data_IF_897637356404
#
_entry.id   IF_897637356404
#
_cell.length_a   1.000
_cell.length_b   1.000
_cell.length_c   1.000
_cell.angle_alpha   90.00
_cell.angle_beta   90.00
_cell.angle_gamma   90.00
#
_symmetry.space_group_name_H-M   'P 1'
#
loop_
_entity.id
_entity.type
_entity.pdbx_description
1 polymer ?
#
# COMPACT_ATOMS: atom_id res chain seq x y z
N UNK A 1 31.94 7.14 -10.00
CA UNK A 1 30.55 7.18 -9.21
C UNK A 1 30.72 6.41 -7.99
N UNK A 2 30.45 6.62 -6.46
CA UNK A 2 30.95 6.37 -5.81
C UNK A 2 29.99 5.09 -5.18
N UNK A 3 29.27 5.17 -5.63
CA UNK A 3 28.16 3.98 -5.26
C UNK A 3 27.84 3.10 -6.50
N UNK A 4 28.05 1.57 -6.41
CA UNK A 4 28.29 0.62 -7.09
C UNK A 4 27.16 0.40 -7.69
N UNK A 5 25.56 0.79 -6.93
CA UNK A 5 24.76 0.50 -7.60
C UNK A 5 23.85 0.76 -6.78
N UNK A 6 23.19 2.79 -7.32
CA UNK A 6 21.85 3.39 -6.25
C UNK A 6 20.71 2.63 -6.92
N UNK A 7 19.90 2.59 -6.07
CA UNK A 7 18.64 2.07 -6.05
C UNK A 7 17.73 3.22 -6.69
N UNK A 8 17.10 2.55 -8.31
CA UNK A 8 16.29 4.15 -8.77
C UNK A 8 14.98 3.57 -8.65
N UNK A 9 13.94 4.12 -8.31
CA UNK A 9 12.37 3.70 -8.49
C UNK A 9 11.91 5.13 -9.30
N UNK A 10 10.82 4.77 -10.08
CA UNK A 10 10.22 5.86 -11.31
C UNK A 10 8.54 5.81 -10.45
N UNK A 11 8.00 6.81 -10.55
CA UNK A 11 6.63 6.85 -10.05
C UNK A 11 6.04 8.06 -11.07
N UNK A 12 5.58 7.35 -12.53
CA UNK A 12 4.89 7.96 -13.35
C UNK A 12 6.49 8.88 -14.15
N UNK A 13 6.53 10.25 -14.25
CA UNK A 13 7.28 11.04 -14.98
C UNK A 13 8.76 11.30 -14.00
N UNK A 14 8.48 11.07 -12.53
CA UNK A 14 9.73 10.92 -11.25
C UNK A 14 10.44 9.99 -11.19
N UNK A 15 11.51 10.23 -11.12
CA UNK A 15 12.88 9.13 -10.70
C UNK A 15 13.17 9.67 -8.85
N UNK A 16 13.45 8.67 -8.16
CA UNK A 16 13.66 9.01 -7.05
C UNK A 16 15.17 7.81 -7.02
N UNK A 17 15.89 8.75 -6.13
CA UNK A 17 17.24 8.04 -6.32
C UNK A 17 17.75 7.53 -4.69
N UNK A 18 17.96 6.26 -4.21
CA UNK A 18 17.94 5.48 -3.16
C UNK A 18 19.53 5.39 -2.87
N UNK A 19 20.14 6.14 -2.10
CA UNK A 19 21.15 5.20 -1.49
C UNK A 19 21.43 5.25 0.68
N UNK A 20 22.25 4.26 0.21
CA UNK A 20 22.26 4.69 2.20
C UNK A 20 22.45 5.87 2.84
N UNK A 21 21.71 5.60 4.17
CA UNK A 21 21.33 7.49 5.09
C UNK A 21 22.84 8.03 4.98
N UNK A 22 23.60 6.82 5.54
CA UNK A 22 24.79 6.94 6.22
C UNK A 22 26.27 7.33 4.92
N UNK A 23 26.07 7.45 3.72
CA UNK A 23 26.66 7.89 2.45
C UNK A 23 26.44 8.89 1.22
N UNK A 24 26.33 9.56 1.95
CA UNK A 24 25.43 10.74 1.06
C UNK A 24 26.17 11.80 0.43
N UNK A 25 26.77 11.87 -1.07
CA UNK A 25 27.73 12.49 -1.63
C UNK A 25 26.45 13.62 -2.19
N UNK A 26 26.26 14.61 -2.14
CA UNK A 26 25.28 15.42 -2.87
C UNK A 26 25.54 15.75 -4.20
N UNK A 27 26.95 16.21 -4.67
CA UNK A 27 27.64 16.67 -6.03
C UNK A 27 27.26 15.28 -6.74
N UNK A 28 28.02 14.43 -6.07
CA UNK A 28 27.60 12.64 -6.80
C UNK A 28 26.10 12.55 -7.24
N UNK A 29 25.38 12.55 -6.26
CA UNK A 29 23.79 12.65 -6.29
C UNK A 29 23.26 13.75 -7.84
N UNK A 30 23.81 14.71 -7.56
CA UNK A 30 23.12 16.26 -8.98
C UNK A 30 24.11 15.52 -10.26
N UNK A 31 24.63 15.12 -10.18
CA UNK A 31 25.69 14.12 -11.43
C UNK A 31 24.91 13.05 -11.54
N UNK A 32 24.33 12.40 -11.15
CA UNK A 32 23.48 11.19 -11.26
C UNK A 32 22.10 11.27 -11.92
N UNK A 33 21.96 12.40 -11.13
CA UNK A 33 20.47 12.97 -11.43
C UNK A 33 20.11 13.71 -12.60
N UNK A 34 21.19 14.62 -13.34
CA UNK A 34 21.47 14.40 -14.66
C UNK A 34 21.60 13.61 -15.65
N UNK A 35 22.38 13.23 -15.34
CA UNK A 35 22.22 11.55 -16.01
C UNK A 35 21.25 10.90 -16.32
N UNK A 36 20.21 10.45 -15.24
CA UNK A 36 19.15 9.75 -15.47
C UNK A 36 17.77 11.15 -16.15
N UNK A 37 18.28 11.75 -16.17
CA UNK A 37 17.51 12.96 -17.13
C UNK A 37 17.90 12.85 -18.74
N UNK A 38 19.21 12.79 -18.86
CA UNK A 38 19.45 12.82 -19.97
C UNK A 38 19.30 11.47 -21.06
N UNK A 39 19.60 10.61 -20.47
CA UNK A 39 19.47 8.81 -20.81
C UNK A 39 18.06 8.64 -20.71
N UNK A 40 16.94 9.46 -20.10
CA UNK A 40 15.46 8.86 -19.78
C UNK A 40 14.63 9.93 -20.42
N UNK A 41 14.29 10.31 -21.18
CA UNK A 41 13.57 11.68 -21.87
C UNK A 41 12.36 11.84 -21.12
N UNK A 42 11.52 10.54 -20.64
CA UNK A 42 10.38 10.69 -19.93
C UNK A 42 10.37 10.97 -19.02
N UNK A 43 11.85 11.32 -18.14
CA UNK A 43 11.79 11.64 -16.68
C UNK A 43 11.98 12.82 -16.53
N UNK A 44 11.11 13.78 -15.66
CA UNK A 44 11.02 15.56 -15.72
C UNK A 44 11.28 15.84 -14.49
N UNK A 45 11.40 14.99 -13.62
CA UNK A 45 12.23 15.69 -12.19
C UNK A 45 12.80 14.16 -11.44
N UNK A 46 13.67 14.69 -10.72
CA UNK A 46 14.50 13.94 -10.02
C UNK A 46 14.55 14.09 -8.42
N UNK A 47 14.26 13.28 -7.61
CA UNK A 47 14.71 13.40 -6.12
C UNK A 47 15.49 12.67 -5.87
N UNK A 48 16.18 12.28 -4.27
CA UNK A 48 16.95 11.81 -3.80
C UNK A 48 15.28 11.49 -2.44
N UNK A 49 15.48 10.16 -1.70
CA UNK A 49 14.63 9.70 -0.73
C UNK A 49 15.83 10.39 0.57
N UNK A 50 15.62 11.43 0.89
CA UNK A 50 16.65 11.79 2.54
C UNK A 50 16.36 10.75 3.17
N UNK A 51 15.14 10.11 3.83
CA UNK A 51 14.97 9.53 4.80
C UNK A 51 14.24 8.24 4.70
N UNK A 52 14.14 7.28 5.76
CA UNK A 52 13.31 6.02 5.52
C UNK A 52 11.80 6.49 5.74
N UNK A 53 10.76 5.96 4.98
CA UNK A 53 9.38 5.93 5.96
C UNK A 53 9.16 5.99 7.21
N UNK A 54 8.03 6.63 7.77
CA UNK A 54 8.28 6.71 9.14
C UNK A 54 7.12 7.43 9.39
N UNK A 55 6.45 7.60 10.81
CA UNK A 55 5.35 7.94 11.02
C UNK A 55 3.96 7.22 10.48
N UNK A 56 2.96 7.41 10.77
CA UNK A 56 1.55 7.03 10.80
C UNK A 56 1.50 7.48 9.72
N UNK A 57 1.08 8.38 9.00
CA UNK A 57 1.36 8.33 7.42
C UNK A 57 2.16 8.01 6.51
N UNK A 58 2.93 7.27 7.09
CA UNK A 58 4.13 6.40 5.78
C UNK A 58 4.69 7.40 5.11
N UNK A 59 4.89 8.68 5.30
CA UNK A 59 5.57 9.61 4.77
C UNK A 59 7.03 9.47 4.73
N UNK A 60 8.34 10.23 4.24
CA UNK A 60 9.36 10.31 4.16
C UNK A 60 9.87 11.77 3.58
N UNK A 61 11.01 11.77 3.71
CA UNK A 61 11.73 13.60 3.14
C UNK A 61 12.58 13.16 1.87
N UNK A 62 12.52 13.94 1.15
CA UNK A 62 13.26 14.03 0.00
C UNK A 62 13.43 15.46 -0.62
N UNK A 63 14.87 14.98 -1.17
CA UNK A 63 15.51 16.38 -1.54
C UNK A 63 15.18 16.35 -3.20
N UNK A 64 15.24 17.34 -4.11
CA UNK A 64 15.16 17.90 -5.08
C UNK A 64 16.99 17.73 -5.59
N UNK A 65 16.86 17.35 -6.82
CA UNK A 65 18.03 16.81 -7.06
C UNK A 65 18.12 17.79 -8.88
N UNK A 66 17.09 17.57 -9.69
CA UNK A 66 17.44 17.99 -11.19
C UNK A 66 15.68 17.59 -11.65
N UNK A 67 16.08 18.97 -12.80
CA UNK A 67 14.64 18.60 -13.83
C UNK A 67 13.81 19.93 -13.37
N UNK A 68 12.85 19.58 -13.32
CA UNK A 68 11.32 19.95 -12.99
C UNK A 68 11.28 19.93 -11.26
N UNK A 69 11.32 21.55 -10.67
CA UNK A 69 11.07 21.21 -9.17
C UNK A 69 9.17 20.80 -8.75
N UNK A 70 9.05 19.71 -8.68
CA UNK A 70 7.81 19.21 -8.61
C UNK A 70 7.85 17.68 -8.27
N UNK A 71 6.79 17.60 -7.78
CA UNK A 71 6.59 16.06 -6.54
C UNK A 71 5.40 15.36 -6.79
N UNK A 72 4.47 16.18 -7.52
CA UNK A 72 3.48 15.41 -7.91
C UNK A 72 3.50 15.13 -9.18
N UNK A 73 3.01 13.46 -9.54
CA UNK A 73 2.64 13.07 -11.09
C UNK A 73 1.61 12.05 -11.15
N UNK A 74 1.37 11.51 -12.64
CA UNK A 74 0.69 10.65 -12.51
C UNK A 74 1.40 9.28 -12.97
N UNK A 75 1.14 8.28 -12.16
CA UNK A 75 1.52 6.93 -11.62
C UNK A 75 0.51 6.28 -12.62
N UNK A 76 0.75 5.22 -13.42
CA UNK A 76 0.04 4.39 -14.23
C UNK A 76 0.31 3.13 -13.72
N UNK A 77 -0.73 2.60 -13.22
CA UNK A 77 -0.51 0.52 -13.04
C UNK A 77 -1.91 0.28 -13.23
N UNK A 78 -1.66 -1.39 -13.92
CA UNK A 78 -3.04 -2.07 -14.38
C UNK A 78 -4.04 -1.38 -15.45
N UNK A 79 -3.35 -0.39 -16.16
CA UNK A 79 -4.73 0.62 -16.86
C UNK A 79 -5.06 1.32 -16.13
N UNK A 80 -4.89 1.57 -14.68
CA UNK A 80 -5.08 2.66 -14.50
C UNK A 80 -4.58 3.82 -14.17
N UNK A 81 -4.52 4.87 -13.67
CA UNK A 81 -4.27 6.42 -13.95
C UNK A 81 -3.74 6.64 -12.40
N UNK A 82 -2.89 7.33 -11.35
CA UNK A 82 -3.20 7.79 -10.50
C UNK A 82 -2.49 9.36 -10.01
N UNK A 83 -3.18 9.82 -9.84
CA UNK A 83 -2.39 11.98 -9.71
C UNK A 83 -2.27 10.97 -8.07
N UNK A 84 -0.69 11.15 -8.04
CA UNK A 84 0.26 11.40 -6.56
C UNK A 84 1.17 12.51 -6.04
N UNK A 85 1.35 12.80 -4.81
CA UNK A 85 2.47 13.16 -4.54
C UNK A 85 3.10 12.64 -4.16
N UNK A 86 4.73 12.10 -4.39
CA UNK A 86 5.91 11.23 -3.59
C UNK A 86 5.56 11.86 -2.43
N UNK A 87 5.71 12.98 -2.15
CA UNK A 87 5.98 13.74 -0.56
C UNK A 87 4.71 13.98 0.42
N UNK A 88 3.79 13.41 -0.28
CA UNK A 88 2.49 13.01 0.57
C UNK A 88 1.83 12.28 0.82
N UNK A 89 1.73 11.29 -0.15
CA UNK A 89 1.42 10.06 -0.37
C UNK A 89 2.45 8.80 -0.18
N UNK A 90 2.23 7.62 0.50
CA UNK A 90 2.82 6.63 0.57
C UNK A 90 2.71 5.60 -1.10
N UNK A 91 3.73 5.75 -1.88
CA UNK A 91 3.59 4.87 -3.06
C UNK A 91 4.65 4.30 -3.69
N UNK A 92 4.61 2.56 -3.80
CA UNK A 92 5.39 1.94 -4.13
C UNK A 92 5.31 0.97 -5.26
N UNK A 93 5.69 1.39 -6.62
CA UNK A 93 5.89 0.29 -7.92
C UNK A 93 5.67 -1.32 -7.48
N UNK A 94 6.90 -1.40 -6.26
CA UNK A 94 6.85 -2.88 -5.71
C UNK A 94 5.84 -3.37 -5.73
N UNK A 95 4.68 -2.63 -5.12
CA UNK A 95 3.59 -3.30 -4.73
C UNK A 95 2.22 -3.92 -6.03
N UNK A 96 2.78 -3.44 -6.95
CA UNK A 96 1.84 -3.59 -8.74
C UNK A 96 1.21 -5.21 -8.71
N UNK A 97 2.47 -6.14 -8.53
CA UNK A 97 2.16 -7.60 -8.20
C UNK A 97 0.53 -7.90 -7.32
N UNK A 98 0.92 -7.33 -6.14
CA UNK A 98 -0.40 -7.62 -4.92
C UNK A 98 -1.41 -6.72 -5.63
N UNK A 99 -1.38 -5.57 -5.76
CA UNK A 99 -2.40 -5.12 -6.17
C UNK A 99 -3.84 -6.01 -7.24
N UNK A 100 -2.71 -6.18 -8.26
CA UNK A 100 -3.01 -7.18 -9.05
C UNK A 100 -3.73 -8.46 -8.53
N UNK A 101 -3.33 -9.29 -7.83
CA UNK A 101 -2.90 -10.22 -7.13
C UNK A 101 -4.68 -10.36 -6.39
N UNK A 102 -4.31 -8.97 -5.51
CA UNK A 102 -6.18 -9.38 -4.49
C UNK A 102 -7.10 -8.39 -5.41
N UNK A 103 -7.03 -7.87 -6.56
CA UNK A 103 -7.67 -7.69 -7.82
C UNK A 103 -8.81 -9.02 -8.02
N UNK A 104 -7.52 -10.02 -8.90
CA UNK A 104 -8.10 -11.16 -9.06
C UNK A 104 -8.64 -12.45 -8.55
N UNK A 105 -8.29 -12.32 -7.18
CA UNK A 105 -9.20 -12.88 -5.60
C UNK A 105 -10.42 -12.86 -5.45
N UNK A 106 -10.48 -10.98 -6.01
CA UNK A 106 -11.94 -10.39 -5.51
C UNK A 106 -12.98 -10.75 -6.39
N UNK A 107 -14.36 -11.39 -6.40
CA UNK A 107 -15.62 -12.22 -6.77
C UNK A 107 -16.67 -10.95 -7.01
N UNK A 108 -17.01 -11.59 -8.38
CA UNK A 108 -17.92 -10.05 -8.75
C UNK A 108 -19.10 -9.97 -7.66
N UNK A 109 -19.62 -8.87 -7.87
CA UNK A 109 -20.69 -8.17 -6.49
C UNK A 109 -20.06 -8.40 -4.80
N UNK A 110 -18.67 -8.97 -4.57
CA UNK A 110 -18.01 -8.71 -3.25
C UNK A 110 -18.59 -7.12 -2.82
N UNK A 111 -18.48 -6.68 -1.23
CA UNK A 111 -18.28 -5.33 -0.52
C UNK A 111 -16.86 -6.05 -0.12
N UNK A 112 -16.33 -4.97 -0.37
CA UNK A 112 -14.41 -4.61 0.23
C UNK A 112 -14.64 -3.38 0.91
N UNK A 113 -13.95 -3.50 2.05
CA UNK A 113 -13.09 -2.61 3.25
C UNK A 113 -11.40 -2.65 2.91
N UNK A 114 -11.44 -1.32 2.58
CA UNK A 114 -9.62 -1.38 2.54
C UNK A 114 -9.30 -0.33 3.67
N UNK A 115 -8.68 -0.76 4.63
CA UNK A 115 -8.57 0.10 6.16
C UNK A 115 -7.36 1.04 5.97
N UNK A 116 -6.73 1.15 4.61
CA UNK A 116 -5.65 1.89 4.85
C UNK A 116 -5.18 2.23 3.30
N UNK A 117 -5.96 2.79 2.73
CA UNK A 117 -5.66 2.89 1.53
C UNK A 117 -4.80 3.90 0.19
N UNK A 118 -4.21 4.86 1.46
CA UNK A 118 -3.46 5.71 0.96
C UNK A 118 -4.54 6.61 -0.41
N UNK A 119 -3.59 6.89 -1.79
CA UNK A 119 -4.29 7.55 -2.99
C UNK A 119 -5.36 6.42 -3.44
N UNK A 120 -5.61 5.54 -2.84
CA UNK A 120 -6.89 4.19 -3.68
C UNK A 120 -6.39 3.53 -4.56
N UNK A 121 -5.49 3.09 -4.16
CA UNK A 121 -4.68 2.04 -5.44
C UNK A 121 -4.89 0.84 -5.30
N UNK A 122 -5.42 0.38 -4.31
CA UNK A 122 -5.87 -1.18 -4.10
C UNK A 122 -7.72 -0.81 -5.24
N UNK A 123 -8.27 -0.23 -4.01
CA UNK A 123 -9.50 0.50 -4.40
C UNK A 123 -9.89 0.41 -5.59
N UNK A 124 -9.29 1.30 -6.69
CA UNK A 124 -9.36 2.06 -7.86
C UNK A 124 -9.16 0.50 -8.68
N UNK A 125 -8.53 -0.47 -8.48
CA UNK A 125 -7.42 -1.31 -9.30
C UNK A 125 -8.80 -2.74 -9.21
N UNK A 126 -8.85 -2.93 -7.76
CA UNK A 126 -10.21 -3.65 -7.82
C UNK A 126 -11.55 -3.51 -8.04
N UNK A 127 -11.85 -1.83 -8.19
CA UNK A 127 -13.02 -1.23 -8.75
C UNK A 127 -13.46 -1.81 -10.51
N UNK A 128 -12.06 -1.29 -10.84
CA UNK A 128 -12.23 -1.83 -12.58
C UNK A 128 -11.80 -2.88 -12.92
N UNK A 129 -11.20 -4.01 -12.06
CA UNK A 129 -10.60 -5.23 -12.53
C UNK A 129 -11.90 -6.38 -12.39
N UNK A 130 -12.67 -6.30 -11.09
CA UNK A 130 -13.21 -7.08 -10.70
C UNK A 130 -14.74 -6.92 -10.18
N UNK A 131 -15.16 -6.26 -10.79
CA UNK A 131 -16.79 -5.46 -10.55
C UNK A 131 -17.63 -5.88 -9.05
N UNK A 132 -17.25 -5.50 -8.04
CA UNK A 132 -17.58 -5.45 -6.85
C UNK A 132 -18.28 -4.73 -6.76
N UNK A 133 -19.49 -5.21 -5.47
CA UNK A 133 -20.73 -4.15 -5.65
C UNK A 133 -20.31 -3.14 -4.65
N UNK A 134 -19.32 -2.59 -3.94
CA UNK A 134 -18.75 -1.26 -3.50
C UNK A 134 -17.36 -1.44 -2.78
N UNK A 135 -16.89 -0.77 -3.10
CA UNK A 135 -14.93 -0.68 -2.39
C UNK A 135 -15.48 0.84 -1.10
N UNK A 136 -15.34 0.44 -0.02
CA UNK A 136 -14.92 1.26 1.27
C UNK A 136 -13.54 1.76 1.18
N UNK A 137 -13.19 2.89 0.75
CA UNK A 137 -11.19 2.88 0.68
C UNK A 137 -11.11 3.78 1.87
N UNK A 138 -10.46 3.68 2.94
CA UNK A 138 -10.31 4.52 4.22
C UNK A 138 -8.65 4.95 4.02
N UNK A 139 -8.67 6.32 4.31
CA UNK A 139 -7.61 6.33 4.97
C UNK A 139 -7.54 7.92 6.46
N UNK A 140 -6.30 7.56 6.66
CA UNK A 140 -6.26 8.67 8.06
C UNK A 140 -5.24 10.09 7.60
N UNK A 141 -4.79 9.87 5.74
CA UNK A 141 -4.10 11.30 5.75
C UNK A 141 -5.16 11.82 4.74
N UNK A 142 -5.10 13.73 5.23
CA UNK A 142 -6.22 14.26 4.45
C UNK A 142 -5.48 14.45 3.04
N UNK A 143 -4.07 14.21 2.47
CA UNK A 143 -3.31 14.51 1.39
C UNK A 143 -3.66 13.60 0.61
N UNK A 144 -3.56 12.03 1.00
CA UNK A 144 -4.26 10.98 0.47
C UNK A 144 -4.77 10.65 0.18
N UNK A 145 -6.32 11.17 0.97
CA UNK A 145 -7.67 10.85 0.77
C UNK A 145 -7.87 12.22 -0.45
N UNK A 146 -7.22 13.21 -0.43
CA UNK A 146 -7.53 14.16 -1.23
C UNK A 146 -7.04 13.65 -2.79
N UNK A 147 -5.82 12.89 -2.78
CA UNK A 147 -5.39 12.27 -3.75
C UNK A 147 -6.27 10.86 -4.22
N UNK A 148 -7.22 10.83 -3.19
CA UNK A 148 -7.59 9.51 -3.70
C UNK A 148 -9.45 9.90 -4.11
N UNK A 149 -10.09 10.81 -3.71
CA UNK A 149 -10.78 11.57 -4.50
C UNK A 149 -10.44 11.84 -5.91
N UNK A 150 -9.36 12.45 -6.74
CA UNK A 150 -9.40 12.58 -7.45
C UNK A 150 -9.21 11.67 -8.70
N UNK A 151 -8.61 10.81 -8.10
CA UNK A 151 -8.18 9.46 -8.86
C UNK A 151 -9.39 8.51 -8.93
N UNK A 152 -10.44 8.52 -7.98
CA UNK A 152 -11.44 8.17 -8.10
C UNK A 152 -12.20 8.41 -9.27
N UNK A 153 -12.32 9.91 -9.57
CA UNK A 153 -13.04 10.61 -10.46
C UNK A 153 -12.08 10.30 -12.22
N UNK A 154 -10.93 9.94 -11.81
CA UNK A 154 -9.58 10.16 -12.89
C UNK A 154 -10.26 8.65 -13.80
N UNK A 155 -10.16 7.80 -13.02
CA UNK A 155 -10.89 6.06 -13.34
C UNK A 155 -12.32 6.05 -13.51
N UNK A 156 -12.69 6.79 -13.34
CA UNK A 156 -14.44 6.84 -13.51
C UNK A 156 -14.75 5.79 -12.32
N UNK A 157 -14.40 5.30 -11.50
CA UNK A 157 -15.05 4.73 -10.65
C UNK A 157 -15.98 5.29 -9.28
N UNK A 158 -17.09 6.29 -9.13
CA UNK A 158 -17.53 7.15 -8.48
C UNK A 158 -18.13 5.98 -7.79
N UNK A 159 -19.32 5.51 -8.33
CA UNK A 159 -20.09 4.69 -8.31
C UNK A 159 -19.76 3.34 -7.36
N UNK A 160 -18.69 2.96 -7.35
CA UNK A 160 -18.38 1.93 -7.17
C UNK A 160 -17.26 1.83 -5.52
N UNK A 161 -16.73 3.32 -5.90
CA UNK A 161 -15.52 3.47 -4.45
C UNK A 161 -15.99 4.29 -3.96
N UNK A 162 -15.59 4.05 -2.46
CA UNK A 162 -16.44 5.53 -1.39
C UNK A 162 -15.50 5.75 -0.93
N UNK A 163 -14.82 6.76 -0.85
CA UNK A 163 -13.92 7.24 -0.02
C UNK A 163 -13.96 7.51 1.28
N UNK A 164 -13.46 7.29 2.29
CA UNK A 164 -13.37 7.89 3.83
C UNK A 164 -12.16 8.58 4.38
N UNK A 165 -12.47 9.76 4.99
CA UNK A 165 -11.45 10.57 5.41
C UNK A 165 -11.60 10.18 7.10
N UNK A 166 -10.80 9.32 7.88
CA UNK A 166 -10.51 9.47 9.23
C UNK A 166 -9.97 7.91 10.16
N UNK A 167 -9.50 7.51 10.84
CA UNK A 167 -9.08 6.49 11.20
C UNK A 167 -10.07 5.14 10.86
N UNK A 168 -9.64 4.35 10.45
CA UNK A 168 -10.43 3.27 9.91
C UNK A 168 -11.15 2.24 11.01
N UNK A 169 -10.55 2.51 12.30
CA UNK A 169 -11.70 1.92 13.46
C UNK A 169 -12.79 2.74 13.60
N UNK A 170 -12.69 4.18 13.86
CA UNK A 170 -13.77 4.58 13.87
C UNK A 170 -14.86 4.32 12.99
N UNK A 171 -13.96 5.10 11.67
CA UNK A 171 -15.08 4.76 10.47
C UNK A 171 -15.92 3.13 10.53
N UNK A 172 -14.69 1.81 10.84
CA UNK A 172 -15.76 0.87 10.95
C UNK A 172 -16.62 0.50 11.71
N UNK A 173 -16.51 1.17 13.28
CA UNK A 173 -17.50 1.09 14.25
C UNK A 173 -18.62 2.31 14.15
N UNK A 174 -18.31 3.49 13.28
CA UNK A 174 -19.34 4.12 13.17
C UNK A 174 -20.41 3.49 12.12
N UNK A 175 -19.96 3.22 10.92
CA UNK A 175 -20.03 3.62 9.56
C UNK A 175 -20.39 1.64 9.03
N UNK A 176 -19.44 0.59 9.28
CA UNK A 176 -19.20 -0.40 8.32
C UNK A 176 -19.19 -1.29 9.30
N UNK A 177 -19.73 -1.81 10.24
CA UNK A 177 -20.23 -3.27 11.15
C UNK A 177 -21.29 -4.12 10.07
N UNK A 178 -20.56 -5.33 10.22
CA UNK A 178 -20.91 -6.18 9.35
C UNK A 178 -21.46 -5.81 7.87
N UNK A 179 -20.76 -5.46 6.81
CA UNK A 179 -20.54 -4.45 6.00
C UNK A 179 -19.86 -4.94 4.67
N UNK A 180 -18.82 -6.08 4.78
CA UNK A 180 -18.07 -6.54 4.27
C UNK A 180 -18.11 -7.93 3.86
N UNK A 181 -17.56 -8.40 2.42
CA UNK A 181 -17.27 -9.68 2.39
C UNK A 181 -15.58 -9.75 2.49
N UNK A 182 -15.10 -8.81 2.27
CA UNK A 182 -13.42 -9.00 2.11
C UNK A 182 -13.08 -7.69 2.83
N UNK A 183 -11.83 -7.63 3.88
CA UNK A 183 -11.32 -6.48 3.76
C UNK A 183 -9.38 -6.93 3.89
N UNK A 184 -9.59 -5.68 3.30
CA UNK A 184 -8.00 -5.16 3.44
C UNK A 184 -7.03 -4.41 4.25
N UNK A 185 -5.77 -4.92 4.42
CA UNK A 185 -5.21 -4.53 5.68
C UNK A 185 -3.30 -3.67 5.56
N UNK A 186 -3.40 -3.23 4.06
CA UNK A 186 -2.38 -2.96 3.86
C UNK A 186 -0.98 -1.94 4.53
N UNK A 187 -1.06 -1.76 5.69
CA UNK A 187 -0.46 -1.32 6.65
C UNK A 187 -0.09 -2.09 7.82
N UNK A 188 1.47 -2.67 7.14
CA UNK A 188 1.91 -3.68 8.44
C UNK A 188 1.99 -3.34 10.09
N UNK A 189 2.41 -2.46 10.35
CA UNK A 189 2.44 -1.52 11.83
C UNK A 189 1.46 -1.49 12.37
N UNK A 190 0.00 -2.26 11.57
CA UNK A 190 -0.58 -1.81 12.33
C UNK A 190 -1.66 -2.54 12.48
N UNK A 191 -1.55 -3.74 11.92
CA UNK A 191 -2.18 -4.65 11.09
C UNK A 191 -2.92 -6.00 12.38
N UNK A 192 -2.03 -6.26 13.25
CA UNK A 192 -2.31 -6.90 14.50
C UNK A 192 -3.54 -6.07 15.51
N UNK A 193 -3.06 -5.20 15.65
CA UNK A 193 -3.50 -3.90 16.75
C UNK A 193 -4.78 -3.73 16.09
N UNK A 194 -5.46 -4.04 14.56
CA UNK A 194 -6.58 -3.48 13.85
C UNK A 194 -7.81 -4.73 13.59
N UNK A 195 -6.90 -5.72 13.66
CA UNK A 195 -7.75 -7.28 13.77
C UNK A 195 -8.98 -7.38 14.28
N UNK A 196 -8.89 -6.76 15.02
CA UNK A 196 -10.66 -6.99 15.70
C UNK A 196 -11.73 -6.07 15.51
N UNK A 197 -11.45 -4.85 14.63
CA UNK A 197 -12.26 -4.10 13.65
C UNK A 197 -12.43 -4.73 12.04
N UNK A 198 -11.54 -5.66 11.73
CA UNK A 198 -11.08 -6.29 10.84
C UNK A 198 -12.30 -7.41 10.30
N UNK A 199 -12.38 -8.03 11.24
CA UNK A 199 -13.42 -9.08 12.19
C UNK A 199 -14.58 -8.09 11.96
N UNK A 200 -15.21 -7.26 12.72
CA UNK A 200 -16.00 -6.58 13.06
C UNK A 200 -16.74 -6.15 11.69
N UNK A 201 -15.97 -5.92 10.51
CA UNK A 201 -16.19 -5.28 9.40
C UNK A 201 -17.11 -6.41 8.75
N UNK A 202 -16.46 -7.74 8.88
CA UNK A 202 -16.76 -8.86 8.39
C UNK A 202 -18.26 -9.13 8.71
N UNK A 203 -19.12 -9.12 7.25
CA UNK A 203 -20.73 -9.47 8.03
C UNK A 203 -20.96 -11.10 8.49
N UNK A 204 -21.30 -12.33 8.25
CA UNK A 204 -21.47 -13.63 9.13
C UNK A 204 -19.58 -14.29 8.54
N UNK A 205 -19.29 -13.98 7.28
CA UNK A 205 -18.32 -14.83 6.64
C UNK A 205 -17.51 -14.12 5.90
N UNK A 206 -16.23 -14.14 5.38
CA UNK A 206 -15.30 -13.50 4.49
C UNK A 206 -13.91 -13.40 4.84
N UNK A 207 -12.77 -12.92 4.05
CA UNK A 207 -11.48 -13.07 3.63
C UNK A 207 -10.76 -12.04 4.37
N UNK A 208 -10.11 -11.83 5.06
CA UNK A 208 -9.11 -10.99 5.63
C UNK A 208 -8.06 -11.34 4.78
N UNK A 209 -7.43 -10.22 4.40
CA UNK A 209 -6.05 -9.78 3.51
C UNK A 209 -4.95 -9.04 4.62
N UNK A 210 -4.22 -9.71 6.04
CA UNK A 210 -3.30 -9.27 6.54
C UNK A 210 -2.26 -8.80 6.29
N UNK A 211 -1.27 -7.61 5.84
CA UNK A 211 -0.11 -7.80 5.66
C UNK A 211 0.84 -7.38 6.95
N UNK A 212 1.86 -7.56 7.03
CA UNK A 212 2.88 -8.18 8.44
C UNK A 212 4.20 -7.33 7.87
N UNK A 213 4.85 -6.71 8.74
CA UNK A 213 6.71 -6.90 8.48
C UNK A 213 7.14 -8.10 9.87
N UNK A 214 7.80 -8.65 9.10
CA UNK A 214 8.34 -9.86 9.51
C UNK A 214 9.91 -10.01 9.44
N UNK A 215 10.61 -9.65 10.79
CA UNK A 215 12.44 -10.13 10.95
C UNK A 215 12.32 -11.77 11.51
N UNK A 216 12.54 -12.15 10.66
CA UNK A 216 13.25 -13.60 10.39
C UNK A 216 14.14 -14.15 9.19
N UNK A 217 14.63 -15.60 9.47
CA UNK A 217 15.36 -16.47 8.59
C UNK A 217 14.76 -16.18 7.82
N UNK A 218 15.14 -16.48 6.24
CA UNK A 218 14.73 -16.88 4.90
C UNK A 218 14.12 -18.36 4.40
N UNK A 219 13.69 -18.77 5.81
CA UNK A 219 13.14 -19.86 5.74
C UNK A 219 11.74 -19.94 6.93
N UNK A 220 11.66 -19.26 7.21
CA UNK A 220 10.85 -19.18 9.14
C UNK A 220 9.91 -17.88 8.64
N UNK A 221 9.86 -16.92 7.53
CA UNK A 221 9.31 -15.57 7.78
C UNK A 221 8.06 -15.93 7.38
N UNK A 222 7.15 -16.71 6.80
CA UNK A 222 6.30 -17.32 6.34
C UNK A 222 5.08 -18.08 7.57
N UNK A 223 6.04 -19.05 8.18
CA UNK A 223 5.67 -19.61 9.45
C UNK A 223 4.92 -18.78 10.97
N UNK A 224 6.30 -17.43 10.67
CA UNK A 224 6.04 -16.72 12.05
C UNK A 224 5.18 -16.00 11.16
N UNK A 225 4.88 -14.88 10.49
CA UNK A 225 3.55 -14.86 10.15
C UNK A 225 2.28 -15.47 10.45
N UNK A 226 2.27 -17.06 9.84
CA UNK A 226 0.87 -17.48 10.63
C UNK A 226 1.06 -17.91 11.47
N UNK A 227 1.96 -17.62 12.88
CA UNK A 227 1.82 -18.01 14.13
C UNK A 227 1.04 -16.81 14.62
N UNK A 228 1.93 -15.41 14.40
CA UNK A 228 1.43 -13.99 15.16
C UNK A 228 -0.29 -13.74 14.27
N UNK A 229 -0.58 -14.46 13.25
CA UNK A 229 -1.77 -14.09 12.74
C UNK A 229 -2.36 -15.16 14.01
N UNK A 230 -2.08 -16.04 14.02
CA UNK A 230 -2.83 -17.45 14.68
C UNK A 230 -3.20 -16.94 16.14
N UNK A 231 -2.64 -16.35 16.83
CA UNK A 231 -2.18 -15.79 18.12
C UNK A 231 -3.04 -14.70 18.25
N UNK A 232 -3.20 -13.90 17.37
CA UNK A 232 -4.39 -12.54 17.23
C UNK A 232 -5.15 -12.86 17.29
N UNK A 233 -5.74 -14.07 16.33
CA UNK A 233 -7.20 -14.28 16.10
C UNK A 233 -8.05 -15.10 16.68
N UNK A 234 -7.11 -15.90 17.47
CA UNK A 234 -7.69 -17.01 19.03
C UNK A 234 -7.81 -16.01 20.11
N UNK A 235 -8.11 -14.71 19.91
CA UNK A 235 -8.67 -13.35 21.02
C UNK A 235 -10.48 -13.31 20.71
N UNK A 236 -10.46 -14.15 19.79
CA UNK A 236 -11.84 -13.65 19.33
C UNK A 236 -12.62 -15.00 19.09
N UNK A 237 -14.25 -14.86 19.62
CA UNK A 237 -14.76 -16.17 19.23
C UNK A 237 -15.12 -16.02 17.84
N UNK A 238 -14.41 -16.23 17.10
CA UNK A 238 -14.90 -16.86 15.53
C UNK A 238 -13.94 -18.01 15.13
N UNK A 239 -14.77 -18.72 14.42
CA UNK A 239 -13.71 -19.80 13.29
C UNK A 239 -12.91 -19.43 12.39
N UNK A 240 -11.96 -19.40 12.10
CA UNK A 240 -10.79 -19.02 10.65
C UNK A 240 -10.13 -19.90 10.28
N UNK A 241 -9.65 -20.17 9.16
CA UNK A 241 -8.89 -20.80 8.60
C UNK A 241 -7.72 -19.96 7.52
N UNK A 242 -6.45 -20.05 7.70
CA UNK A 242 -5.71 -19.70 6.96
C UNK A 242 -5.77 -20.03 5.48
N UNK A 243 -5.89 -19.37 3.92
CA UNK A 243 -5.68 -20.00 3.08
C UNK A 243 -4.18 -19.68 2.50
N UNK A 244 -3.91 -19.19 2.67
CA UNK A 244 -2.29 -18.77 2.28
C UNK A 244 -1.76 -17.90 2.95
N UNK A 245 -0.03 -18.05 2.51
CA UNK A 245 0.91 -17.22 3.14
C UNK A 245 1.89 -17.06 1.85
N UNK A 246 2.03 -15.45 2.07
CA UNK A 246 3.07 -15.21 0.67
C UNK A 246 4.23 -13.86 0.82
N UNK A 247 5.20 -14.10 0.31
CA UNK A 247 6.19 -12.92 0.38
C UNK A 247 5.47 -11.83 -0.35
N UNK A 248 5.50 -10.38 -0.04
CA UNK A 248 4.65 -9.33 -0.81
C UNK A 248 5.94 -8.59 -1.53
N UNK A 249 7.01 -8.58 -0.85
CA UNK A 249 8.61 -8.33 -1.00
C UNK A 249 9.89 -7.77 -0.06
N UNK A 250 10.82 -8.18 -0.29
CA UNK A 250 11.90 -7.87 0.89
C UNK A 250 11.76 -6.10 1.35
N UNK A 251 12.11 -6.01 2.48
CA UNK A 251 12.28 -4.46 2.80
C UNK A 251 13.51 -4.04 3.14
N UNK A 252 13.73 -4.73 3.96
CA UNK A 252 15.34 -5.14 4.40
C UNK A 252 16.11 -6.34 4.79
N UNK A 253 17.60 -6.05 5.00
CA UNK A 253 18.08 -7.12 5.77
C UNK A 253 17.47 -8.36 6.80
N UNK A 254 16.82 -9.57 6.13
CA UNK A 254 15.96 -10.11 7.30
C UNK A 254 14.46 -9.78 7.55
N UNK A 255 14.19 -8.61 7.06
CA UNK A 255 13.20 -7.92 7.13
C UNK A 255 11.61 -8.10 5.54
N UNK A 256 11.06 -8.80 6.02
CA UNK A 256 9.89 -9.28 5.05
C UNK A 256 8.86 -8.20 5.46
N UNK A 257 7.84 -8.22 4.31
CA UNK A 257 6.76 -8.03 4.29
C UNK A 257 6.00 -9.30 4.00
N UNK A 258 4.81 -9.53 4.37
CA UNK A 258 3.81 -11.06 4.43
C UNK A 258 2.95 -10.05 4.09
N UNK A 259 1.70 -11.57 3.29
CA UNK A 259 0.47 -11.01 3.29
C UNK A 259 0.32 -12.58 3.89
N UNK A 260 -0.88 -12.21 4.86
CA UNK A 260 -1.28 -13.88 5.22
C UNK A 260 -2.74 -13.57 4.98
N UNK A 261 -3.57 -14.55 3.98
CA UNK A 261 -4.86 -14.22 3.45
C UNK A 261 -5.67 -15.75 4.54
N UNK A 262 -6.58 -15.17 5.13
CA UNK A 262 -7.28 -15.45 6.70
C UNK A 262 -8.77 -15.96 5.83
N UNK A 263 -9.33 -16.31 5.86
CA UNK A 263 -10.95 -16.51 6.05
C UNK A 263 -11.36 -16.87 7.47
N UNK A 264 -12.63 -16.29 7.47
CA UNK A 264 -12.94 -16.10 8.63
C UNK A 264 -14.51 -16.15 8.55
N UNK A 265 -15.53 -17.02 9.82
CA UNK A 265 -16.86 -16.54 10.13
C UNK A 265 -17.03 -17.13 11.50
N UNK A 266 -18.21 -15.25 11.64
CA UNK A 266 -18.72 -15.05 13.31
C UNK A 266 -19.06 -16.82 13.42
N UNK A 267 -18.90 -16.75 14.80
CA UNK A 267 -19.69 -17.95 15.45
C UNK A 267 -21.09 -16.70 15.92
#
# INVERSE_FOLDING_TARGET
>A
MIWKNPKIEYIGDIAIIKVPFNDVNEEELKKLANEILEKNKFVKSVWHAATPVMGELKIRDYKYLAGEKRSETIYKEHNCMFKVDIKKVFITPRLSYEHLRIANLVKEGERIINMFAGAGLFSIIIAKKSNPKVVHSIDINPDAYKYMIENIELNKVKDIVVPYLGDAKEIIEEKLLDSSDRVLMPLPDKALDYVKYAISSIDKMGYIHLYLHVSARKDEYLSKAEQLTKKELEKYNITYKIINSKEVRPVGPRLYQVVVDVYVEKN
#
